data_IF_855313958177
#
_entry.id   IF_855313958177
#
_cell.length_a   1.000
_cell.length_b   1.000
_cell.length_c   1.000
_cell.angle_alpha   90.00
_cell.angle_beta   90.00
_cell.angle_gamma   90.00
#
_symmetry.space_group_name_H-M   'P 1'
#
loop_
_entity.id
_entity.type
_entity.pdbx_description
1 polymer ?
#
# COMPACT_ATOMS: atom_id res chain seq x y z
N UNK A 1 10.18 -14.95 -15.43
CA UNK A 1 10.01 -13.97 -16.97
C UNK A 1 10.92 -13.84 -17.52
N UNK A 2 11.77 -12.74 -16.73
CA UNK A 2 12.63 -11.94 -17.69
C UNK A 2 13.99 -12.72 -18.43
N UNK A 3 13.91 -13.74 -17.83
CA UNK A 3 15.00 -14.70 -18.04
C UNK A 3 14.24 -15.70 -19.28
N UNK A 4 13.09 -15.61 -19.38
CA UNK A 4 12.63 -16.71 -20.30
C UNK A 4 12.77 -15.92 -21.58
N UNK A 5 11.88 -15.03 -21.18
CA UNK A 5 11.93 -13.66 -22.43
C UNK A 5 13.51 -13.52 -23.44
N UNK A 6 14.38 -13.41 -22.32
CA UNK A 6 15.85 -12.74 -22.95
C UNK A 6 16.00 -14.22 -23.43
N UNK A 7 15.91 -15.29 -23.10
CA UNK A 7 16.22 -16.37 -23.83
C UNK A 7 15.51 -16.92 -25.07
N UNK A 8 14.44 -16.29 -25.07
CA UNK A 8 13.55 -16.29 -26.42
C UNK A 8 13.94 -15.30 -27.39
N UNK A 9 14.75 -14.50 -27.32
CA UNK A 9 15.30 -13.24 -27.96
C UNK A 9 14.96 -12.27 -27.85
N UNK A 10 14.11 -11.28 -26.78
CA UNK A 10 13.29 -10.46 -27.09
C UNK A 10 14.73 -9.40 -26.33
N UNK A 11 14.54 -7.99 -26.72
CA UNK A 11 15.69 -6.95 -26.10
C UNK A 11 16.21 -7.18 -24.50
N UNK A 12 17.43 -6.26 -24.44
CA UNK A 12 18.03 -6.34 -22.92
C UNK A 12 17.23 -5.32 -22.36
N UNK A 13 15.87 -4.54 -23.04
CA UNK A 13 14.99 -3.62 -22.35
C UNK A 13 14.23 -4.71 -21.58
N UNK A 14 13.82 -5.40 -21.71
CA UNK A 14 12.99 -6.36 -21.07
C UNK A 14 13.21 -6.50 -19.42
N UNK A 15 14.96 -6.39 -18.97
CA UNK A 15 15.08 -6.09 -17.97
C UNK A 15 15.00 -5.29 -17.08
N UNK A 16 14.96 -3.86 -17.94
CA UNK A 16 14.64 -2.29 -17.58
C UNK A 16 13.26 -2.67 -16.92
N UNK A 17 12.34 -3.33 -18.11
CA UNK A 17 10.58 -3.18 -17.81
C UNK A 17 10.51 -3.97 -16.99
N UNK A 18 11.23 -5.60 -16.40
CA UNK A 18 10.83 -6.42 -15.27
C UNK A 18 11.43 -5.83 -13.79
N UNK A 19 12.08 -4.85 -13.89
CA UNK A 19 12.87 -4.28 -12.81
C UNK A 19 11.73 -3.11 -12.58
N UNK A 20 11.30 -2.22 -13.47
CA UNK A 20 10.27 -1.65 -13.29
C UNK A 20 8.97 -1.63 -13.05
N UNK A 21 8.26 -2.84 -13.81
CA UNK A 21 7.05 -3.69 -13.03
C UNK A 21 7.72 -4.33 -11.35
N UNK A 22 8.50 -4.95 -10.83
CA UNK A 22 8.84 -4.82 -9.76
C UNK A 22 8.70 -4.46 -8.35
N UNK A 23 9.42 -3.25 -9.04
CA UNK A 23 8.96 -1.35 -8.57
C UNK A 23 7.92 -1.47 -8.03
N UNK A 24 7.13 -1.05 -9.25
CA UNK A 24 5.75 -1.17 -9.36
C UNK A 24 4.36 -1.86 -8.68
N UNK A 25 5.06 -2.95 -8.58
CA UNK A 25 4.71 -4.22 -7.66
C UNK A 25 4.51 -3.91 -5.96
N UNK A 26 5.79 -3.78 -5.93
CA UNK A 26 6.21 -3.57 -4.39
C UNK A 26 4.87 -2.62 -3.94
N UNK A 27 5.03 -1.07 -5.03
CA UNK A 27 4.61 0.29 -4.22
C UNK A 27 3.16 -0.04 -4.13
N UNK A 28 2.39 -0.82 -5.29
CA UNK A 28 1.35 -0.90 -5.20
C UNK A 28 0.36 -2.37 -4.43
N UNK A 29 1.50 -2.75 -3.81
CA UNK A 29 1.37 -3.82 -2.33
C UNK A 29 1.51 -3.12 -1.35
N UNK A 30 2.12 -2.06 -1.34
CA UNK A 30 2.43 -0.95 -0.09
C UNK A 30 1.38 -0.34 0.39
N UNK A 31 1.12 0.24 -1.05
CA UNK A 31 -0.65 1.09 -0.92
C UNK A 31 -1.38 0.17 -0.53
N UNK A 32 -1.87 -1.34 -0.83
CA UNK A 32 -3.09 -1.63 -0.68
C UNK A 32 -2.65 -2.02 0.48
N UNK A 33 -1.86 -2.44 1.07
CA UNK A 33 -1.76 -3.13 2.62
C UNK A 33 -2.20 -2.22 3.59
N UNK A 34 -1.46 -1.08 3.22
CA UNK A 34 -2.23 0.20 3.90
C UNK A 34 -3.43 1.01 4.04
N UNK A 35 -4.36 0.78 3.20
CA UNK A 35 -5.56 0.91 3.13
C UNK A 35 -6.46 0.14 3.13
N UNK A 36 -6.01 -1.14 3.79
CA UNK A 36 -6.23 -2.89 4.56
C UNK A 36 -6.52 -2.05 6.08
N UNK A 37 -5.16 -2.41 5.88
CA UNK A 37 -4.79 -1.73 7.89
C UNK A 37 -5.42 -0.67 8.66
N UNK A 38 -5.69 0.76 7.37
CA UNK A 38 -6.18 1.78 8.17
C UNK A 38 -7.50 1.32 8.14
N UNK A 39 -7.82 0.80 7.20
CA UNK A 39 -9.88 0.34 7.28
C UNK A 39 -10.12 -0.76 8.61
N UNK A 40 -9.29 -1.49 9.06
CA UNK A 40 -9.14 -2.08 9.96
C UNK A 40 -9.35 -1.47 11.04
N UNK A 41 -8.40 -0.53 11.42
CA UNK A 41 -8.09 0.57 12.49
C UNK A 41 -9.12 1.41 12.67
N UNK A 42 -10.02 2.00 11.77
CA UNK A 42 -11.38 2.74 11.44
C UNK A 42 -12.61 1.77 11.93
N UNK A 43 -12.19 0.89 11.10
CA UNK A 43 -13.98 -0.20 11.63
C UNK A 43 -14.09 -1.15 13.48
N UNK A 44 -12.58 -1.10 13.83
CA UNK A 44 -12.22 -1.59 15.02
C UNK A 44 -12.48 -0.79 15.74
N UNK A 45 -12.19 0.32 15.47
CA UNK A 45 -12.13 1.78 16.60
C UNK A 45 -11.19 2.31 17.14
N UNK A 46 -9.86 1.85 16.67
CA UNK A 46 -8.55 1.83 17.16
C UNK A 46 -8.30 1.14 18.03
N UNK A 47 -8.77 -0.24 18.46
CA UNK A 47 -8.56 -1.25 19.10
C UNK A 47 -7.40 -2.06 18.09
N UNK A 48 -6.20 -2.73 19.10
CA UNK A 48 -5.16 -3.06 18.87
C UNK A 48 -4.84 -3.49 17.09
N UNK A 49 -4.83 -2.61 16.29
CA UNK A 49 -4.20 -2.93 15.03
C UNK A 49 -3.07 -2.60 15.27
N UNK A 50 -2.01 -3.26 15.29
CA UNK A 50 -0.48 -2.71 15.23
C UNK A 50 -0.29 -1.82 14.03
N UNK A 51 -0.64 -0.89 14.01
CA UNK A 51 -0.59 0.61 12.57
C UNK A 51 0.82 1.54 13.21
N UNK A 52 1.76 0.67 12.92
CA UNK A 52 2.63 1.65 13.46
C UNK A 52 3.14 2.90 12.37
N UNK A 53 3.63 3.72 13.05
CA UNK A 53 4.17 5.26 11.90
C UNK A 53 5.34 4.97 12.07
N UNK A 54 5.82 5.55 10.99
CA UNK A 54 7.60 5.56 10.47
C UNK A 54 8.25 6.85 11.07
N UNK A 55 7.30 7.53 12.54
CA UNK A 55 7.59 8.01 13.66
C UNK A 55 8.38 7.53 14.14
N UNK A 56 7.41 6.43 14.86
CA UNK A 56 7.83 5.28 16.06
C UNK A 56 8.76 4.83 15.24
N UNK A 57 8.75 3.92 14.57
CA UNK A 57 9.57 3.48 13.60
C UNK A 57 10.99 3.49 14.24
N UNK A 58 11.25 4.69 13.01
CA UNK A 58 12.13 5.69 12.98
C UNK A 58 13.21 5.99 14.71
N UNK A 59 12.40 5.96 15.27
CA UNK A 59 13.14 5.88 16.84
C UNK A 59 13.44 4.70 17.66
N UNK A 60 12.68 3.55 17.38
CA UNK A 60 13.08 2.61 17.47
C UNK A 60 14.30 2.09 16.62
N UNK A 61 14.79 2.38 15.67
CA UNK A 61 15.52 2.22 14.73
C UNK A 61 17.17 2.99 15.25
N UNK A 62 16.76 4.30 15.49
CA UNK A 62 17.82 4.94 16.18
C UNK A 62 18.71 4.17 17.43
N UNK A 63 17.52 3.54 18.21
CA UNK A 63 17.73 2.92 19.67
C UNK A 63 18.53 1.80 19.37
N UNK A 64 18.89 1.20 18.36
CA UNK A 64 19.78 -0.04 17.72
C UNK A 64 20.91 0.53 17.03
N UNK A 65 22.22 -0.53 17.54
CA UNK A 65 23.51 -0.32 16.99
C UNK A 65 23.88 -1.27 16.05
N UNK A 66 24.14 -1.26 14.95
CA UNK A 66 24.78 -2.07 13.80
C UNK A 66 26.02 -3.36 14.12
N UNK A 67 26.52 -2.73 15.45
CA UNK A 67 27.68 -3.70 16.08
C UNK A 67 26.88 -4.45 16.65
N UNK A 68 26.01 -4.38 17.50
CA UNK A 68 25.30 -5.50 18.52
C UNK A 68 24.06 -6.30 18.28
N UNK A 69 24.03 -5.41 17.07
CA UNK A 69 21.82 -5.69 16.39
C UNK A 69 22.20 -5.93 15.11
N UNK A 70 23.04 -6.10 13.93
CA UNK A 70 23.37 -5.82 12.97
C UNK A 70 21.90 -6.67 12.39
N UNK A 71 21.48 -7.36 12.35
CA UNK A 71 19.70 -8.35 12.07
C UNK A 71 18.75 -7.78 12.67
N UNK A 72 18.66 -7.28 13.27
CA UNK A 72 17.10 -6.70 14.23
C UNK A 72 17.23 -5.45 13.51
N UNK A 73 18.55 -4.55 13.53
CA UNK A 73 18.56 -3.36 12.65
C UNK A 73 17.96 -3.07 11.60
N UNK A 74 18.57 -4.36 10.62
CA UNK A 74 18.29 -4.12 9.14
C UNK A 74 16.86 -4.71 8.83
N UNK A 75 16.33 -5.43 9.60
CA UNK A 75 15.05 -6.26 9.48
C UNK A 75 13.83 -4.42 9.55
N UNK A 76 14.07 -3.88 10.79
CA UNK A 76 13.53 -2.75 10.82
C UNK A 76 14.13 -1.69 10.01
N UNK A 77 15.16 -1.79 9.87
CA UNK A 77 15.18 -0.52 8.45
C UNK A 77 14.60 -0.88 6.99
N UNK A 78 14.13 -2.11 6.76
CA UNK A 78 13.32 -2.62 5.52
C UNK A 78 12.04 -2.42 5.92
N UNK A 79 11.52 -2.52 7.49
CA UNK A 79 10.33 -2.24 7.75
C UNK A 79 9.92 -0.64 7.53
N UNK A 80 10.54 -0.01 8.17
CA UNK A 80 10.59 1.73 8.38
C UNK A 80 10.45 1.81 6.55
N UNK A 81 11.60 1.28 6.09
CA UNK A 81 11.36 1.88 4.79
C UNK A 81 10.22 1.60 3.89
N UNK A 82 9.54 0.58 3.99
CA UNK A 82 7.56 0.20 3.62
C UNK A 82 7.13 1.43 4.30
N UNK A 83 7.01 1.10 5.80
CA UNK A 83 6.06 1.89 6.17
C UNK A 83 6.01 3.75 5.76
N UNK A 84 7.43 3.94 5.24
CA UNK A 84 7.85 5.32 4.86
C UNK A 84 6.83 5.43 3.36
N UNK A 85 7.19 4.69 2.50
CA UNK A 85 5.99 4.25 1.04
C UNK A 85 4.98 4.24 1.46
N UNK A 86 4.41 3.46 1.90
CA UNK A 86 2.97 3.51 2.52
C UNK A 86 2.49 5.27 3.00
N UNK A 87 3.31 6.16 4.25
CA UNK A 87 2.70 7.13 4.85
C UNK A 87 2.84 8.28 3.37
N UNK A 88 3.88 7.59 2.41
CA UNK A 88 4.22 8.61 1.32
C UNK A 88 3.40 8.98 0.38
N UNK A 89 2.45 7.79 -0.25
CA UNK A 89 1.55 7.12 -1.15
C UNK A 89 0.24 7.61 -0.65
N UNK A 90 0.01 7.87 0.36
CA UNK A 90 -1.47 8.56 1.45
C UNK A 90 -1.36 9.15 2.50
N UNK A 91 -1.03 10.75 2.03
CA UNK A 91 -0.22 11.76 2.66
C UNK A 91 -1.98 12.12 3.88
N UNK A 92 -3.17 12.05 3.00
CA UNK A 92 -3.83 13.01 3.57
C UNK A 92 -4.70 11.73 4.55
N UNK A 93 -4.52 10.05 4.26
CA UNK A 93 -5.07 9.33 4.97
C UNK A 93 -4.23 9.39 6.19
N UNK A 94 -3.37 9.07 6.05
CA UNK A 94 -2.15 9.30 6.85
C UNK A 94 -2.24 11.14 8.63
N UNK A 95 -2.62 11.68 7.46
CA UNK A 95 -3.32 12.79 8.38
C UNK A 95 -4.67 12.75 8.98
N UNK A 96 -5.34 11.98 8.32
CA UNK A 96 -6.39 11.98 8.82
C UNK A 96 -6.64 10.61 10.13
N UNK A 97 -6.02 9.86 10.63
CA UNK A 97 -5.59 8.61 10.90
C UNK A 97 -5.16 9.87 12.60
N UNK A 98 -3.92 10.47 12.10
CA UNK A 98 -3.25 11.41 13.35
C UNK A 98 -4.77 12.68 13.81
N UNK A 99 -4.89 12.77 12.93
CA UNK A 99 -6.42 13.80 13.28
C UNK A 99 -7.52 13.35 14.35
N UNK A 100 -7.65 12.26 13.92
CA UNK A 100 -8.82 11.07 14.71
C UNK A 100 -7.83 10.66 15.80
N UNK A 101 -7.20 10.19 16.04
CA UNK A 101 -6.36 9.72 17.31
C UNK A 101 -6.23 11.30 18.43
N UNK A 102 -6.28 12.86 17.91
CA UNK A 102 -6.31 13.85 19.02
C UNK A 102 -7.77 14.34 19.35
N UNK A 103 -8.68 13.82 18.31
CA UNK A 103 -10.32 14.10 17.96
C UNK A 103 -11.26 12.85 19.08
N UNK A 104 -10.46 11.58 18.93
CA UNK A 104 -11.04 10.63 19.63
C UNK A 104 -9.86 9.98 20.43
N UNK A 105 -9.31 10.14 21.67
CA UNK A 105 -8.33 9.78 22.29
C UNK A 105 -8.35 8.71 23.07
N UNK A 106 -9.96 8.06 23.29
CA UNK A 106 -10.28 6.87 23.55
C UNK A 106 -10.40 5.53 22.82
N UNK A 107 -11.01 6.22 21.81
CA UNK A 107 -12.09 5.35 21.16
C UNK A 107 -13.14 6.14 19.66
N UNK A 108 -12.86 5.60 18.67
CA UNK A 108 -13.18 6.19 17.35
C UNK A 108 -14.60 6.11 17.51
N UNK A 109 -15.90 6.89 17.95
CA UNK A 109 -16.82 7.27 18.12
C UNK A 109 -17.95 6.04 16.32
N UNK A 110 -18.92 5.22 16.64
CA UNK A 110 -19.53 4.53 16.14
C UNK A 110 -19.87 5.35 14.83
N UNK A 111 -20.84 6.28 14.66
CA UNK A 111 -21.36 7.33 13.66
C UNK A 111 -19.91 7.79 12.74
N UNK A 112 -18.64 7.77 13.56
CA UNK A 112 -17.32 7.74 12.41
C UNK A 112 -16.99 6.68 11.57
N UNK A 113 -16.71 5.48 12.34
CA UNK A 113 -16.73 4.41 11.74
C UNK A 113 -17.73 4.27 10.61
N UNK A 114 -18.90 3.64 11.22
CA UNK A 114 -19.72 3.75 10.33
C UNK A 114 -19.48 4.97 9.42
N UNK A 115 -19.47 5.91 8.92
CA UNK A 115 -18.86 7.10 8.00
C UNK A 115 -17.57 6.62 7.11
N UNK A 116 -17.04 5.89 8.15
CA UNK A 116 -15.55 5.63 7.00
C UNK A 116 -15.90 4.24 6.19
N UNK A 117 -16.67 3.56 6.93
CA UNK A 117 -16.74 1.76 6.01
C UNK A 117 -17.87 2.22 5.00
N UNK A 118 -18.85 3.12 5.12
CA UNK A 118 -19.72 2.90 3.89
C UNK A 118 -18.64 3.95 2.77
N UNK A 119 -18.22 4.62 3.05
CA UNK A 119 -17.26 5.23 2.24
C UNK A 119 -15.70 4.66 1.76
N UNK A 120 -15.56 3.78 2.45
CA UNK A 120 -14.52 3.03 1.84
C UNK A 120 -14.68 1.67 0.98
N UNK A 121 -15.89 0.89 1.46
CA UNK A 121 -16.10 -0.26 1.03
C UNK A 121 -16.30 -0.20 0.10
N UNK A 122 -17.11 0.69 -1.00
CA UNK A 122 -16.80 0.34 -2.44
C UNK A 122 -15.35 0.28 -3.49
N UNK A 123 -14.21 0.60 -2.62
CA UNK A 123 -13.02 0.60 -3.41
C UNK A 123 -11.93 -0.44 -2.94
N UNK A 124 -12.51 -1.32 -2.17
CA UNK A 124 -11.73 -2.61 -1.73
C UNK A 124 -11.88 -3.83 -2.54
N UNK A 125 -13.13 -3.62 -3.76
CA UNK A 125 -12.81 -4.79 -4.59
C UNK A 125 -11.95 -4.21 -5.78
N UNK A 126 -11.81 -2.96 -5.83
CA UNK A 126 -10.60 -2.63 -6.98
C UNK A 126 -9.35 -2.21 -6.30
N UNK A 127 -9.48 -2.35 -5.21
CA UNK A 127 -7.45 -2.83 -4.11
C UNK A 127 -7.29 -4.68 -4.09
N UNK A 128 -8.32 -5.09 -3.89
CA UNK A 128 -7.96 -6.53 -4.57
C UNK A 128 -7.93 -7.27 -5.82
N UNK A 129 -7.92 -6.13 -6.78
CA UNK A 129 -7.14 -6.15 -8.25
C UNK A 129 -5.99 -6.20 -7.82
N UNK A 130 -5.32 -4.91 -7.30
CA UNK A 130 -3.90 -4.71 -7.11
C UNK A 130 -2.98 -5.84 -5.90
N UNK A 131 -4.27 -6.81 -5.57
CA UNK A 131 -3.26 -8.21 -5.09
C UNK A 131 -3.08 -9.24 -5.53
N UNK A 132 -2.35 -10.00 -5.06
CA UNK A 132 -1.87 -11.69 -5.89
C UNK A 132 -2.22 -12.16 -6.42
N UNK A 133 -3.67 -12.29 -5.84
CA UNK A 133 -4.54 -12.97 -6.57
C UNK A 133 -4.84 -12.94 -7.87
N UNK A 134 -4.74 -10.92 -8.29
CA UNK A 134 -5.13 -11.37 -9.71
C UNK A 134 -4.21 -11.00 -10.85
N UNK A 135 -3.07 -11.04 -10.22
CA UNK A 135 -2.00 -10.84 -11.01
C UNK A 135 -1.58 -12.50 -11.66
N UNK A 136 -1.54 -13.36 -10.77
CA UNK A 136 -1.47 -14.60 -11.04
C UNK A 136 -2.16 -15.42 -11.65
N UNK A 137 -3.76 -15.05 -12.05
CA UNK A 137 -4.26 -14.79 -13.08
C UNK A 137 -4.01 -14.03 -14.29
N UNK A 138 -3.76 -13.13 -14.31
CA UNK A 138 -3.02 -12.52 -15.46
C UNK A 138 -1.96 -13.02 -16.47
N UNK A 139 -0.85 -13.01 -15.51
CA UNK A 139 -0.05 -14.05 -15.45
C UNK A 139 -0.16 -15.30 -16.04
N UNK A 140 -1.50 -16.12 -15.60
CA UNK A 140 -1.31 -17.25 -16.48
C UNK A 140 -2.03 -17.13 -17.87
N UNK A 141 -2.75 -16.14 -17.70
CA UNK A 141 -3.14 -16.17 -19.31
C UNK A 141 -2.24 -15.77 -20.42
N UNK A 142 -1.04 -14.83 -20.27
CA UNK A 142 -0.08 -14.51 -20.81
C UNK A 142 0.68 -15.58 -20.77
N UNK A 143 0.76 -16.73 -20.08
CA UNK A 143 1.83 -17.90 -20.20
C UNK A 143 1.06 -18.49 -20.89
N UNK A 144 -0.24 -18.62 -21.08
CA UNK A 144 -1.24 -19.89 -22.14
C UNK A 144 -0.97 -19.11 -23.47
N UNK A 145 -1.53 -17.69 -23.30
CA UNK A 145 -0.73 -17.26 -24.99
C UNK A 145 0.67 -17.24 -25.62
N UNK A 146 1.25 -17.92 -24.64
CA UNK A 146 3.03 -18.07 -24.98
C UNK A 146 3.49 -16.03 -25.47
N UNK A 147 3.10 -15.14 -24.68
CA UNK A 147 3.35 -13.64 -24.28
C UNK A 147 3.52 -13.29 -23.29
N UNK A 148 4.70 -14.04 -22.33
CA UNK A 148 5.02 -13.71 -21.54
C UNK A 148 5.08 -12.10 -21.26
N UNK A 149 5.92 -11.07 -22.35
CA UNK A 149 6.21 -9.79 -21.81
C UNK A 149 4.97 -9.00 -21.66
N UNK A 150 3.53 -9.45 -22.04
CA UNK A 150 2.65 -8.56 -22.13
C UNK A 150 2.24 -8.29 -20.23
N UNK A 151 2.56 -9.69 -19.58
CA UNK A 151 2.29 -9.49 -18.09
C UNK A 151 3.39 -8.03 -17.63
N UNK A 152 4.21 -7.83 -17.44
CA UNK A 152 5.01 -6.71 -17.61
C UNK A 152 4.40 -5.50 -17.94
N UNK A 153 3.62 -5.37 -18.98
CA UNK A 153 3.56 -4.05 -19.65
C UNK A 153 1.80 -3.95 -18.75
N UNK A 154 0.98 -5.04 -18.47
CA UNK A 154 0.29 -4.60 -17.61
C UNK A 154 -0.01 -4.24 -16.43
N UNK A 155 1.46 -4.91 -15.78
CA UNK A 155 1.79 -4.18 -14.58
C UNK A 155 2.05 -2.87 -14.36
N UNK A 156 3.25 -2.82 -15.10
CA UNK A 156 3.38 -0.94 -15.20
C UNK A 156 2.33 0.05 -16.14
N UNK A 157 1.49 -0.40 -16.75
CA UNK A 157 0.58 0.40 -17.36
C UNK A 157 -0.95 0.58 -16.53
N UNK A 158 -1.62 -0.51 -16.91
CA UNK A 158 -3.05 -1.19 -16.41
C UNK A 158 -3.14 -0.86 -14.73
N UNK A 159 -2.19 -1.77 -14.14
CA UNK A 159 -2.64 -1.43 -12.44
C UNK A 159 -1.54 -0.31 -12.32
N UNK A 160 -0.52 0.23 -12.42
CA UNK A 160 -0.66 1.77 -12.26
C UNK A 160 -1.59 3.02 -12.18
N UNK A 161 -2.48 2.45 -13.25
CA UNK A 161 -3.57 3.70 -13.65
C UNK A 161 -4.83 3.35 -12.93
N UNK A 162 -4.84 2.01 -12.67
CA UNK A 162 -5.48 1.94 -11.11
C UNK A 162 -5.11 2.27 -9.97
N UNK A 163 -3.84 2.18 -9.45
CA UNK A 163 -3.35 2.26 -8.17
C UNK A 163 -3.52 4.01 -8.70
N UNK A 164 -3.26 4.80 -9.18
CA UNK A 164 -3.39 6.01 -9.14
C UNK A 164 -4.76 6.77 -9.13
N UNK A 165 -5.80 6.31 -9.54
CA UNK A 165 -7.35 6.20 -9.70
C UNK A 165 -7.69 6.16 -7.90
N UNK A 166 -7.18 5.01 -7.85
CA UNK A 166 -7.48 4.77 -5.92
C UNK A 166 -6.91 5.26 -5.07
N UNK A 167 -5.35 5.79 -5.22
CA UNK A 167 -4.83 6.82 -4.29
C UNK A 167 -5.82 7.96 -4.49
N UNK A 168 -6.06 8.25 -5.75
CA UNK A 168 -6.43 10.08 -5.76
C UNK A 168 -8.04 9.83 -4.99
N UNK A 169 -8.54 8.85 -5.37
CA UNK A 169 -10.20 8.96 -5.21
C UNK A 169 -10.19 8.64 -3.04
N UNK A 170 -9.34 7.92 -2.99
CA UNK A 170 -9.02 7.90 -1.07
C UNK A 170 -8.67 8.85 -0.84
N UNK A 171 -7.74 9.87 -1.32
CA UNK A 171 -7.00 11.06 -0.78
C UNK A 171 -8.23 12.02 -0.44
N UNK A 172 -9.29 11.87 -1.78
CA UNK A 172 -10.16 13.25 -1.77
C UNK A 172 -11.31 12.65 -0.49
N UNK A 173 -11.64 11.02 -0.08
CA UNK A 173 -12.21 10.43 1.10
C UNK A 173 -11.84 10.98 2.30
N UNK A 174 -10.38 10.99 2.27
CA UNK A 174 -9.69 11.16 3.72
C UNK A 174 -9.77 12.32 4.00
N UNK A 175 -9.54 13.38 3.37
CA UNK A 175 -9.87 15.14 3.26
C UNK A 175 -11.42 15.11 4.01
N UNK A 176 -12.36 14.78 3.67
CA UNK A 176 -13.70 15.34 3.63
C UNK A 176 -14.08 14.21 5.25
N UNK A 177 -13.97 13.29 5.34
CA UNK A 177 -13.42 12.79 6.71
C UNK A 177 -12.48 13.22 7.97
N UNK A 178 -11.96 14.22 7.26
CA UNK A 178 -10.62 14.74 8.49
C UNK A 178 -11.94 16.07 8.47
N UNK A 179 -11.67 16.75 8.03
CA UNK A 179 -12.80 18.30 7.88
C UNK A 179 -14.58 17.65 8.72
N UNK A 180 -14.93 16.60 8.95
CA UNK A 180 -16.27 16.06 9.37
C UNK A 180 -15.76 15.49 11.18
N UNK A 181 -14.53 15.38 11.02
CA UNK A 181 -13.27 15.24 12.02
C UNK A 181 -13.57 16.22 13.16
N UNK A 182 -13.10 17.42 12.75
CA UNK A 182 -12.95 18.50 13.05
C UNK A 182 -14.06 19.34 13.05
N UNK A 183 -15.30 19.00 12.98
CA UNK A 183 -16.36 20.71 12.91
C UNK A 183 -16.86 19.67 14.00
N UNK A 184 -17.02 19.06 14.62
CA UNK A 184 -17.73 18.27 15.65
C UNK A 184 -16.81 18.46 17.27
#
# INVERSE_FOLDING_TARGET
>A
LALRCSIEGASPLVWLLAVTAGISHGLQGAAADYYRTTYLYFVTGGLPVDLDSSMILRSSYRKLRWRDQPWPKFLLALYLNFTRQQEMLSPRLNRLREVSNRSFPHQIPEWFRTRYRISARPMFKLWGLLMTNTRMLVLFIFLFLGQPIWYFWVEVTILNILLAYLIHRQEIMSQSLMELATTR
#
